data_IF_678938411454
#
_entry.id   IF_678938411454
#
_cell.length_a   1.000
_cell.length_b   1.000
_cell.length_c   1.000
_cell.angle_alpha   90.00
_cell.angle_beta   90.00
_cell.angle_gamma   90.00
#
_symmetry.space_group_name_H-M   'P 1'
#
loop_
_entity.id
_entity.type
_entity.pdbx_description
1 polymer ?
#
# COMPACT_ATOMS: atom_id res chain seq x y z
N UNK A 1 10.36 -10.69 -16.41
CA UNK A 1 10.02 -9.45 -16.72
C UNK A 1 11.38 -8.73 -16.35
N UNK A 2 11.46 -7.54 -16.82
CA UNK A 2 12.35 -7.19 -17.18
C UNK A 2 12.92 -6.29 -15.45
N UNK A 3 12.03 -6.81 -14.60
CA UNK A 3 12.25 -6.18 -12.78
C UNK A 3 13.65 -7.55 -12.16
N UNK A 4 12.86 -8.43 -12.44
CA UNK A 4 13.40 -9.72 -12.01
C UNK A 4 14.84 -9.64 -11.51
N UNK A 5 15.74 -8.93 -12.26
CA UNK A 5 17.20 -8.75 -11.65
C UNK A 5 17.33 -7.85 -10.17
N UNK A 6 16.16 -6.96 -10.56
CA UNK A 6 15.73 -5.81 -9.12
C UNK A 6 15.86 -6.33 -8.05
N UNK A 7 14.10 -6.95 -8.19
CA UNK A 7 13.82 -7.46 -7.54
C UNK A 7 14.47 -8.61 -6.63
N UNK A 8 15.40 -9.66 -7.19
CA UNK A 8 16.30 -10.29 -6.63
C UNK A 8 17.23 -10.02 -5.63
N UNK A 9 17.94 -8.46 -6.01
CA UNK A 9 18.20 -7.83 -5.45
C UNK A 9 17.89 -6.91 -4.30
N UNK A 10 16.77 -7.11 -4.31
CA UNK A 10 16.01 -6.41 -3.06
C UNK A 10 15.88 -7.34 -2.00
N UNK A 11 15.80 -9.09 -2.55
CA UNK A 11 15.33 -9.79 -1.81
C UNK A 11 16.30 -10.13 -0.76
N UNK A 12 17.64 -10.23 -1.72
CA UNK A 12 18.94 -10.81 -0.98
C UNK A 12 19.55 -9.75 0.03
N UNK A 13 18.84 -8.59 0.21
CA UNK A 13 19.23 -7.37 1.04
C UNK A 13 18.01 -7.33 2.48
N UNK A 14 16.85 -8.47 1.95
CA UNK A 14 16.24 -8.71 3.17
C UNK A 14 15.16 -7.29 3.05
N UNK A 15 14.86 -6.92 2.24
CA UNK A 15 14.31 -5.35 1.79
C UNK A 15 12.75 -5.71 1.43
N UNK A 16 11.61 -5.22 1.72
CA UNK A 16 10.49 -5.31 0.85
C UNK A 16 10.54 -4.56 -0.10
N UNK A 17 9.44 -4.86 -1.26
CA UNK A 17 8.65 -4.06 -2.45
C UNK A 17 7.73 -3.45 -2.36
N UNK A 18 7.14 -2.42 -2.82
CA UNK A 18 5.68 -2.07 -2.72
C UNK A 18 5.59 -1.63 -4.56
N UNK A 19 4.23 -2.31 -4.75
CA UNK A 19 4.25 -2.02 -5.94
C UNK A 19 2.62 -0.72 -5.98
N UNK A 20 3.55 0.27 -6.67
CA UNK A 20 2.43 1.72 -6.23
C UNK A 20 1.31 1.25 -7.25
N UNK A 21 0.78 0.71 -7.76
CA UNK A 21 -0.19 0.47 -8.83
C UNK A 21 -1.41 -0.23 -7.97
N UNK A 22 -2.58 0.24 -8.10
CA UNK A 22 -3.56 -0.81 -7.10
C UNK A 22 -3.85 -2.08 -8.34
N UNK A 23 -4.18 -2.94 -7.43
CA UNK A 23 -4.14 -3.96 -8.37
C UNK A 23 -3.61 -5.18 -8.62
N UNK A 24 -1.83 -4.60 -9.21
CA UNK A 24 -0.78 -4.95 -9.51
C UNK A 24 -0.70 -6.67 -8.88
N UNK A 25 -0.09 -7.36 -9.52
CA UNK A 25 0.09 -8.42 -9.45
C UNK A 25 1.24 -8.77 -8.16
N UNK A 26 1.29 -9.87 -6.78
CA UNK A 26 1.88 -9.63 -5.83
C UNK A 26 3.33 -9.77 -6.56
N UNK A 27 4.68 -9.22 -6.06
CA UNK A 27 5.78 -9.03 -6.49
C UNK A 27 6.38 -10.42 -6.05
N UNK A 28 7.03 -10.95 -7.19
CA UNK A 28 7.53 -12.58 -7.63
C UNK A 28 9.33 -12.46 -6.88
N UNK A 29 9.45 -13.01 -6.22
CA UNK A 29 10.49 -13.56 -5.13
C UNK A 29 10.96 -12.67 -3.89
N UNK A 30 9.91 -11.89 -3.68
CA UNK A 30 10.56 -10.91 -2.89
C UNK A 30 9.34 -10.54 -1.67
N UNK A 31 9.57 -10.44 -0.47
CA UNK A 31 8.06 -9.90 0.35
C UNK A 31 7.44 -8.54 0.14
N UNK A 32 6.37 -8.56 -0.05
CA UNK A 32 5.95 -7.43 -0.88
C UNK A 32 4.30 -7.42 -1.16
N UNK A 33 3.60 -6.49 -1.59
CA UNK A 33 2.36 -6.22 -2.21
C UNK A 33 2.48 -4.98 -2.97
N UNK A 34 0.93 -5.05 -3.60
CA UNK A 34 0.72 -3.53 -4.14
C UNK A 34 -0.32 -2.58 -2.92
N UNK A 35 -0.47 -1.50 -3.64
CA UNK A 35 -0.98 -0.52 -2.89
C UNK A 35 -2.50 -0.38 -2.85
N UNK A 36 -3.25 -0.51 -1.97
CA UNK A 36 -4.81 -0.59 -2.40
C UNK A 36 -5.37 0.63 -2.84
N UNK A 37 -5.09 1.80 -2.49
CA UNK A 37 -5.92 2.83 -2.86
C UNK A 37 -4.50 4.04 -3.26
N UNK A 38 -4.48 5.00 -4.33
CA UNK A 38 -3.61 5.65 -4.58
C UNK A 38 -4.53 7.33 -3.66
N UNK A 39 -4.21 7.73 -2.70
CA UNK A 39 -4.77 8.78 -2.00
C UNK A 39 -5.15 10.34 -2.75
N UNK A 40 -4.14 10.47 -3.29
CA UNK A 40 -4.21 12.52 -3.79
C UNK A 40 -3.76 12.30 -5.58
N UNK A 41 -4.89 11.22 -6.22
CA UNK A 41 -5.23 11.48 -7.41
C UNK A 41 -6.52 11.21 -7.59
N UNK A 42 -7.00 12.46 -7.91
CA UNK A 42 -7.12 13.72 -8.25
C UNK A 42 -6.61 14.48 -6.41
N UNK A 43 -5.80 15.45 -6.27
CA UNK A 43 -5.10 16.54 -4.83
C UNK A 43 -6.23 17.39 -5.19
N UNK A 44 -7.17 17.01 -4.56
CA UNK A 44 -8.33 17.98 -4.03
C UNK A 44 -8.62 17.41 -2.78
N UNK A 45 -9.34 18.23 -1.89
CA UNK A 45 -9.59 18.14 -0.54
C UNK A 45 -11.34 16.97 -1.05
N UNK A 46 -12.08 16.95 -1.68
CA UNK A 46 -13.12 15.80 -1.56
C UNK A 46 -12.49 14.82 -2.04
N UNK A 47 -11.92 14.56 -3.09
CA UNK A 47 -11.01 13.41 -3.48
C UNK A 47 -10.39 13.09 -2.55
N UNK A 48 -9.60 13.45 -2.39
CA UNK A 48 -8.49 12.85 -0.74
C UNK A 48 -9.39 12.36 0.08
N UNK A 49 -10.67 12.54 0.74
CA UNK A 49 -11.50 12.49 1.64
C UNK A 49 -12.55 11.47 0.99
N UNK A 50 -12.58 10.86 0.21
CA UNK A 50 -13.30 9.94 -0.63
C UNK A 50 -12.40 8.52 -0.85
N UNK A 51 -11.21 9.19 -1.37
CA UNK A 51 -10.46 7.84 -1.28
C UNK A 51 -9.73 7.36 0.16
N UNK A 52 -9.45 8.25 1.56
CA UNK A 52 -8.87 7.83 2.74
C UNK A 52 -10.68 6.85 3.42
N UNK A 53 -11.80 7.34 2.76
CA UNK A 53 -13.03 6.49 3.09
C UNK A 53 -12.85 5.08 2.39
N UNK A 54 -12.32 5.23 1.35
CA UNK A 54 -12.46 3.91 0.35
C UNK A 54 -11.58 2.97 1.07
N UNK A 55 -10.18 3.54 1.74
CA UNK A 55 -9.34 2.71 2.23
C UNK A 55 -9.32 2.53 3.44
N UNK A 56 -10.59 3.18 4.42
CA UNK A 56 -10.42 2.55 5.90
C UNK A 56 -11.57 1.55 5.76
N UNK A 57 -12.27 1.68 4.36
CA UNK A 57 -13.48 0.21 4.17
C UNK A 57 -13.12 -0.87 3.61
N UNK A 58 -11.87 -0.86 2.94
CA UNK A 58 -10.96 -1.87 2.64
C UNK A 58 -10.42 -2.32 3.79
N UNK A 59 -9.62 -1.58 5.08
CA UNK A 59 -8.92 -1.68 6.28
C UNK A 59 -10.10 -2.64 6.66
N UNK A 60 -11.66 -2.40 6.71
CA UNK A 60 -12.57 -3.06 7.84
C UNK A 60 -13.06 -4.45 7.17
N UNK A 61 -12.78 -4.47 6.16
CA UNK A 61 -13.33 -5.87 5.14
C UNK A 61 -12.25 -6.86 5.04
N UNK A 62 -11.21 -6.11 4.87
CA UNK A 62 -9.43 -7.28 4.86
C UNK A 62 -8.61 -7.41 5.95
N UNK A 63 -9.09 -6.36 7.37
CA UNK A 63 -8.25 -6.35 7.99
C UNK A 63 -7.16 -5.30 8.01
N UNK A 64 -6.95 -4.92 6.87
CA UNK A 64 -6.04 -3.86 6.61
C UNK A 64 -5.84 -3.32 4.77
N UNK A 65 -5.45 -2.32 5.12
CA UNK A 65 -5.46 -1.55 3.83
C UNK A 65 -4.10 -0.63 3.53
N UNK A 66 -3.55 -0.53 2.49
CA UNK A 66 -2.43 0.36 2.49
C UNK A 66 -2.79 1.38 1.59
N UNK A 67 -2.34 2.24 1.67
CA UNK A 67 -2.86 3.91 1.02
C UNK A 67 -1.31 4.70 0.61
N UNK A 68 -1.26 4.96 -1.13
CA UNK A 68 -0.12 5.54 -1.32
C UNK A 68 -0.59 7.21 -1.24
N UNK A 69 0.19 7.82 -1.40
CA UNK A 69 0.34 9.20 -1.49
C UNK A 69 1.56 9.50 -2.43
N UNK A 70 1.22 9.85 -3.68
CA UNK A 70 2.38 10.05 -4.51
C UNK A 70 3.03 11.31 -4.74
N UNK A 71 1.90 12.25 -5.08
CA UNK A 71 2.66 13.55 -5.19
C UNK A 71 1.86 14.36 -4.62
N UNK A 72 2.71 14.30 -3.15
CA UNK A 72 2.41 15.09 -1.51
C UNK A 72 2.52 16.09 -1.77
N UNK A 73 1.41 16.58 -1.65
CA UNK A 73 0.82 18.37 -1.67
C UNK A 73 0.51 18.96 -0.10
N UNK A 74 0.35 19.73 0.42
CA UNK A 74 0.26 20.78 1.57
C UNK A 74 -1.52 20.19 1.86
N UNK A 75 -2.00 19.93 0.57
CA UNK A 75 -3.40 19.35 0.99
C UNK A 75 -3.40 18.31 1.38
N UNK A 76 -2.66 17.19 0.80
CA UNK A 76 -2.59 15.82 1.27
C UNK A 76 -2.28 15.52 2.29
N UNK A 77 -1.41 16.29 2.86
CA UNK A 77 -0.70 16.07 4.33
C UNK A 77 -2.32 16.76 5.21
N UNK A 78 -2.54 17.79 5.06
CA UNK A 78 -3.51 18.15 6.13
C UNK A 78 -4.95 16.92 5.83
N UNK A 79 -5.11 16.87 4.62
CA UNK A 79 -6.80 15.70 5.10
C UNK A 79 -5.87 14.76 5.90
N UNK A 80 -4.49 14.02 5.45
CA UNK A 80 -4.04 12.33 5.77
C UNK A 80 -4.00 13.18 7.34
N UNK A 81 -3.70 13.91 8.13
CA UNK A 81 -3.31 14.56 9.08
C UNK A 81 -4.63 14.70 9.75
N UNK A 82 -5.81 14.86 9.43
CA UNK A 82 -6.95 15.38 9.94
C UNK A 82 -7.97 13.72 10.09
N UNK A 83 -7.47 12.93 8.95
CA UNK A 83 -8.11 11.88 8.94
C UNK A 83 -7.62 10.92 10.17
N UNK A 84 -6.48 10.79 10.29
CA UNK A 84 -5.14 9.70 10.98
C UNK A 84 -5.96 10.03 12.60
N UNK A 85 -6.20 11.69 12.95
CA UNK A 85 -6.57 11.80 14.52
C UNK A 85 -7.52 11.05 14.54
N UNK A 86 -8.41 10.96 13.85
CA UNK A 86 -10.00 10.25 14.03
C UNK A 86 -9.80 8.59 13.89
N UNK A 87 -8.48 8.07 13.34
CA UNK A 87 -8.98 6.86 13.78
C UNK A 87 -9.34 5.89 14.74
N UNK A 88 -8.67 6.08 15.77
CA UNK A 88 -8.88 5.83 16.88
C UNK A 88 -10.14 5.64 17.47
N UNK A 89 -10.87 6.59 17.42
CA UNK A 89 -12.09 6.69 17.64
C UNK A 89 -13.28 5.76 16.83
N UNK A 90 -12.22 5.68 15.44
CA UNK A 90 -13.12 4.77 14.24
C UNK A 90 -12.63 3.10 14.03
N UNK A 91 -12.10 3.16 15.80
CA UNK A 91 -11.63 1.73 15.39
C UNK A 91 -10.38 0.92 14.52
N UNK A 92 -9.38 1.92 14.00
CA UNK A 92 -8.47 2.03 12.95
C UNK A 92 -7.02 2.19 13.89
N UNK A 93 -6.21 1.94 13.11
CA UNK A 93 -4.86 2.38 13.64
C UNK A 93 -3.82 2.43 12.89
N UNK A 94 -3.21 3.41 12.39
CA UNK A 94 -2.06 3.33 11.57
C UNK A 94 -0.89 2.21 11.92
N UNK A 95 -0.49 1.75 10.66
CA UNK A 95 0.57 0.81 11.00
C UNK A 95 1.88 0.67 10.07
N UNK A 96 2.92 0.86 10.51
CA UNK A 96 4.33 0.46 9.64
C UNK A 96 3.89 0.03 8.26
N UNK A 97 4.86 0.22 7.17
CA UNK A 97 4.27 -0.40 6.05
C UNK A 97 4.68 -2.16 6.02
N UNK A 98 5.53 -2.28 6.65
CA UNK A 98 6.67 -3.65 7.32
C UNK A 98 5.30 -4.63 7.93
N UNK A 99 4.70 -3.89 8.50
CA UNK A 99 3.54 -4.75 9.25
C UNK A 99 2.72 -5.31 7.96
N UNK A 100 2.35 -4.61 6.56
CA UNK A 100 1.30 -5.15 5.88
C UNK A 100 2.28 -6.43 4.72
N UNK A 101 3.73 -6.11 5.21
CA UNK A 101 4.04 -6.77 3.94
C UNK A 101 3.46 -8.78 3.33
N UNK A 102 3.69 -9.10 2.10
CA UNK A 102 3.10 -9.93 2.30
C UNK A 102 4.02 -11.42 1.67
N UNK A 103 4.36 -12.67 2.00
CA UNK A 103 5.43 -13.25 1.34
C UNK A 103 5.10 -13.41 -0.32
N UNK A 104 6.08 -13.82 -1.09
CA UNK A 104 5.93 -13.78 -2.46
C UNK A 104 4.95 -15.33 -2.51
N UNK A 105 4.51 -14.89 -3.74
CA UNK A 105 3.95 -16.28 -4.49
C UNK A 105 4.78 -17.00 -4.52
N UNK A 106 4.25 -18.63 -4.53
CA UNK A 106 4.76 -20.05 -4.63
C UNK A 106 5.31 -19.70 -6.13
N UNK A 107 6.95 -20.37 -6.40
CA UNK A 107 7.51 -20.36 -7.46
C UNK A 107 7.01 -21.20 -8.23
N UNK A 108 6.03 -20.83 -9.49
CA UNK A 108 5.64 -21.84 -10.11
C UNK A 108 6.60 -22.62 -10.96
N UNK A 109 8.00 -22.02 -11.29
CA UNK A 109 8.69 -23.08 -12.17
C UNK A 109 9.36 -24.16 -11.34
N UNK A 110 8.82 -24.26 -9.62
CA UNK A 110 9.76 -25.27 -9.02
C UNK A 110 8.48 -26.67 -9.21
N UNK A 111 7.31 -26.09 -9.58
CA UNK A 111 6.47 -27.39 -9.57
C UNK A 111 5.79 -27.84 -11.16
N UNK A 112 6.97 -27.48 -12.70
CA UNK A 112 6.70 -27.82 -13.53
C UNK A 112 8.16 -29.07 -13.68
#
# INVERSE_FOLDING_TARGET
AQMDPVLRQIAARGLIYIDPRPGAAPPAGVWGRSVDVVIDEPANRPEIDAKLAELEQIARDRGSALGLAGAVRPVTVDRINAWASGLGARGLALAPVSALAEPPPPDQEAER
#
